data_IF_970138233106
#
_entry.id   IF_970138233106
#
_cell.length_a   1.000
_cell.length_b   1.000
_cell.length_c   1.000
_cell.angle_alpha   90.00
_cell.angle_beta   90.00
_cell.angle_gamma   90.00
#
_symmetry.space_group_name_H-M   'P 1'
#
loop_
_entity.id
_entity.type
_entity.pdbx_description
1 polymer ?
#
# COMPACT_ATOMS: atom_id res chain seq x y z
N UNK A 1 -9.09 -31.54 10.18
CA UNK A 1 -9.44 -30.49 9.27
C UNK A 1 -8.63 -29.38 9.35
N UNK A 2 -8.52 -28.79 8.07
CA UNK A 2 -7.82 -26.81 8.79
C UNK A 2 -8.68 -25.88 9.09
N UNK A 3 -8.00 -25.63 9.80
CA UNK A 3 -8.54 -24.50 11.02
C UNK A 3 -8.30 -23.53 9.56
N UNK A 4 -9.67 -23.06 9.13
CA UNK A 4 -10.04 -21.22 8.62
C UNK A 4 -9.21 -20.58 9.28
N UNK A 5 -8.04 -19.83 8.77
CA UNK A 5 -7.32 -19.13 9.30
C UNK A 5 -7.96 -17.80 8.47
N UNK A 6 -8.52 -16.74 9.55
CA UNK A 6 -8.83 -15.93 9.16
C UNK A 6 -8.10 -14.47 9.28
N UNK A 7 -8.65 -13.90 8.48
CA UNK A 7 -7.61 -12.30 8.44
C UNK A 7 -7.83 -11.59 10.26
N UNK A 8 -6.23 -11.96 11.34
CA UNK A 8 -6.31 -11.13 12.19
C UNK A 8 -5.77 -10.49 12.56
N UNK A 9 -6.08 -8.78 12.78
CA UNK A 9 -4.94 -8.05 12.91
C UNK A 9 -4.58 -7.90 14.05
N UNK A 10 -3.82 -7.06 14.46
CA UNK A 10 -2.80 -6.69 15.28
C UNK A 10 -1.49 -5.23 15.10
N UNK A 11 -1.29 -5.19 16.21
CA UNK A 11 -0.47 -3.97 16.17
C UNK A 11 0.96 -4.25 16.72
N UNK A 12 1.95 -3.82 16.08
CA UNK A 12 3.73 -3.70 16.80
C UNK A 12 4.14 -2.50 15.95
N UNK A 13 5.80 -2.18 17.27
CA UNK A 13 6.29 -1.11 16.81
C UNK A 13 7.16 -2.24 15.62
N UNK A 14 7.79 -0.42 14.21
CA UNK A 14 8.45 -1.14 14.09
C UNK A 14 9.37 0.21 13.37
N UNK A 15 10.59 0.10 13.49
CA UNK A 15 11.40 1.56 13.55
C UNK A 15 10.39 2.78 14.44
N UNK A 16 9.95 2.30 15.34
CA UNK A 16 9.69 3.19 16.38
C UNK A 16 8.11 3.84 15.68
N UNK A 17 7.15 3.34 15.16
CA UNK A 17 5.94 3.03 14.12
C UNK A 17 5.17 2.03 14.54
N UNK A 18 4.12 2.61 15.38
CA UNK A 18 3.16 1.86 15.86
C UNK A 18 2.04 1.43 14.37
N UNK A 19 2.43 0.21 14.08
CA UNK A 19 1.74 -0.29 12.33
C UNK A 19 0.74 -1.52 12.71
N UNK A 20 -0.72 -1.18 12.45
CA UNK A 20 -1.45 -2.33 11.83
C UNK A 20 -0.79 -3.44 10.84
N UNK A 21 -0.45 -4.80 11.64
CA UNK A 21 -0.81 -6.10 10.54
C UNK A 21 -1.64 -7.14 10.62
N UNK A 22 -1.66 -7.79 9.61
CA UNK A 22 -2.03 -9.31 10.13
C UNK A 22 -0.84 -10.17 9.87
N UNK A 23 -0.96 -11.07 10.29
CA UNK A 23 0.52 -12.32 9.81
C UNK A 23 -0.40 -13.67 9.83
N UNK A 24 -0.02 -14.36 8.92
CA UNK A 24 -1.10 -16.13 8.72
C UNK A 24 0.35 -16.92 9.43
N UNK A 25 1.17 -16.69 9.84
CA UNK A 25 2.03 -17.99 10.86
C UNK A 25 2.66 -18.56 9.52
N UNK A 26 3.42 -19.60 9.58
CA UNK A 26 3.99 -20.73 9.45
C UNK A 26 5.64 -20.27 8.12
N UNK A 27 6.45 -21.12 9.39
CA UNK A 27 8.07 -20.78 8.87
C UNK A 27 8.42 -21.51 7.66
N UNK A 28 8.15 -22.06 7.03
CA UNK A 28 8.05 -23.29 6.17
C UNK A 28 7.92 -22.85 4.51
N UNK A 29 7.36 -21.81 4.72
CA UNK A 29 6.47 -21.67 3.33
C UNK A 29 7.14 -19.92 2.81
N UNK A 30 7.13 -19.73 1.56
CA UNK A 30 7.75 -18.56 1.36
C UNK A 30 6.70 -17.25 1.75
N UNK A 31 7.37 -16.41 1.94
CA UNK A 31 6.55 -15.35 3.12
C UNK A 31 5.86 -13.92 1.67
N UNK A 32 4.81 -14.01 1.53
CA UNK A 32 4.11 -12.49 1.22
C UNK A 32 4.26 -11.50 1.61
N UNK A 33 4.89 -10.35 1.64
CA UNK A 33 4.62 -8.63 2.48
C UNK A 33 3.41 -8.03 1.60
N UNK A 34 1.95 -8.06 2.01
CA UNK A 34 1.18 -7.51 1.43
C UNK A 34 0.91 -6.11 1.96
N UNK A 35 1.28 -5.15 1.25
CA UNK A 35 1.16 -3.61 1.38
C UNK A 35 -0.78 -3.27 1.15
N UNK A 36 -0.95 -2.71 2.23
CA UNK A 36 -2.57 -2.27 1.67
C UNK A 36 -2.70 -1.02 1.10
N UNK A 37 -3.60 -1.36 -0.25
CA UNK A 37 -3.71 0.18 -1.02
C UNK A 37 -5.00 1.10 -0.09
N UNK A 38 -4.69 2.08 -0.89
CA UNK A 38 -5.47 3.36 -0.16
C UNK A 38 -6.65 3.82 -1.36
N UNK A 39 -7.96 4.07 -0.46
CA UNK A 39 -7.94 4.32 0.96
C UNK A 39 -8.67 3.16 1.49
N UNK A 40 -7.77 2.36 1.81
CA UNK A 40 -8.71 0.64 2.12
C UNK A 40 -7.53 0.83 3.66
N UNK A 41 -7.09 -0.77 3.65
CA UNK A 41 -7.15 -1.38 4.87
C UNK A 41 -6.49 -2.71 4.40
N UNK A 42 -5.52 -3.54 5.53
CA UNK A 42 -4.91 -4.57 5.47
C UNK A 42 -6.49 -5.92 5.23
N UNK A 43 -7.67 -5.57 5.50
CA UNK A 43 -8.88 -6.06 5.10
C UNK A 43 -8.56 -6.25 3.47
N UNK A 44 -8.59 -5.53 2.90
CA UNK A 44 -8.20 -5.67 1.31
C UNK A 44 -7.60 -6.54 0.38
N UNK A 45 -7.57 -7.59 1.84
CA UNK A 45 -6.79 -9.16 1.37
C UNK A 45 -7.40 -10.45 1.95
N UNK A 46 -8.64 -9.81 2.50
CA UNK A 46 -9.32 -10.42 3.59
C UNK A 46 -10.07 -11.72 2.78
N UNK A 47 -10.28 -11.47 1.42
CA UNK A 47 -11.21 -12.51 0.60
C UNK A 47 -10.23 -13.58 0.17
N UNK A 48 -9.22 -13.30 0.07
CA UNK A 48 -8.17 -14.23 -0.53
C UNK A 48 -6.86 -14.72 0.61
N UNK A 49 -7.36 -13.91 1.60
CA UNK A 49 -6.43 -14.82 2.56
C UNK A 49 -6.35 -15.79 2.69
N UNK A 50 -7.42 -16.54 3.18
CA UNK A 50 -7.10 -18.27 3.42
C UNK A 50 -6.44 -19.01 2.43
N UNK A 51 -6.87 -18.96 1.19
CA UNK A 51 -6.62 -19.03 -0.45
C UNK A 51 -5.04 -19.06 -0.42
N UNK A 52 -4.45 -17.96 -0.13
CA UNK A 52 -3.09 -17.58 0.01
C UNK A 52 -2.68 -18.32 0.78
N UNK A 53 -3.06 -17.89 2.16
CA UNK A 53 -2.06 -18.53 3.54
C UNK A 53 -2.01 -20.38 3.11
N UNK A 54 -2.72 -20.97 2.02
CA UNK A 54 -1.98 -22.82 2.08
C UNK A 54 -0.90 -22.58 1.34
N UNK A 55 -0.50 -21.78 0.33
CA UNK A 55 0.56 -21.83 0.04
C UNK A 55 2.19 -20.98 0.23
N UNK A 56 1.65 -19.51 1.00
CA UNK A 56 2.41 -18.99 1.68
C UNK A 56 2.81 -18.63 2.73
N UNK A 57 3.53 -17.80 3.81
CA UNK A 57 3.31 -16.68 4.69
C UNK A 57 2.62 -15.74 4.47
N UNK A 58 1.57 -14.88 4.65
CA UNK A 58 0.92 -13.57 4.33
C UNK A 58 1.45 -13.08 5.69
N UNK A 59 2.34 -11.64 5.27
CA UNK A 59 1.87 -10.51 6.27
C UNK A 59 1.43 -9.48 5.77
N UNK A 60 -0.15 -8.84 5.90
CA UNK A 60 -0.36 -7.92 5.74
C UNK A 60 0.02 -6.90 6.30
N UNK A 61 0.13 -5.60 5.96
CA UNK A 61 0.21 -4.32 6.64
C UNK A 61 -0.16 -3.20 6.42
N UNK A 62 -0.84 -2.43 7.11
CA UNK A 62 -1.44 -0.90 6.90
C UNK A 62 0.27 -0.21 7.14
N UNK A 63 0.65 0.55 5.85
CA UNK A 63 1.97 1.10 5.75
C UNK A 63 1.73 2.79 6.40
N UNK A 64 2.79 3.11 7.21
CA UNK A 64 2.71 4.25 7.85
C UNK A 64 1.91 5.78 7.14
N UNK A 65 0.73 5.88 8.20
CA UNK A 65 0.25 7.15 7.75
C UNK A 65 -1.30 6.45 7.13
N UNK A 66 -1.20 5.21 6.88
CA UNK A 66 -2.14 4.57 5.56
C UNK A 66 -2.86 3.42 7.14
N UNK A 67 -4.52 3.41 6.91
CA UNK A 67 -5.14 1.89 7.42
C UNK A 67 -5.40 2.36 8.75
N UNK A 68 -5.15 2.15 9.93
CA UNK A 68 -4.93 2.11 11.25
C UNK A 68 -3.55 2.51 11.83
N UNK A 69 -2.68 2.48 10.84
CA UNK A 69 -1.13 2.62 11.77
C UNK A 69 -0.51 3.97 12.08
N UNK A 70 -0.08 4.07 12.79
CA UNK A 70 0.67 5.51 13.20
C UNK A 70 0.66 6.20 12.15
N UNK A 71 0.56 7.74 11.87
CA UNK A 71 1.41 8.83 11.17
C UNK A 71 2.67 8.92 11.48
N UNK A 72 3.26 8.83 10.68
CA UNK A 72 4.59 9.83 11.10
C UNK A 72 5.52 10.73 9.81
N UNK A 73 5.42 11.79 9.57
CA UNK A 73 5.24 12.83 8.63
C UNK A 73 6.87 12.13 7.46
N UNK A 74 8.09 12.46 7.78
CA UNK A 74 9.00 12.02 7.25
C UNK A 74 9.03 10.56 6.56
N UNK A 75 7.85 9.74 6.97
CA UNK A 75 7.57 8.47 6.05
C UNK A 75 6.65 8.71 4.92
N UNK A 76 5.78 9.85 4.99
CA UNK A 76 4.85 10.04 3.99
C UNK A 76 5.41 10.37 2.61
N UNK A 77 6.56 9.77 2.09
CA UNK A 77 7.17 9.91 -0.21
C UNK A 77 6.75 8.31 -0.23
N UNK A 78 7.19 8.18 -1.37
CA UNK A 78 7.48 6.63 -1.58
C UNK A 78 8.48 6.20 -1.98
N UNK A 79 9.92 7.41 -1.63
CA UNK A 79 11.24 6.99 -1.19
C UNK A 79 11.52 6.40 0.47
N UNK A 80 10.48 7.33 0.94
CA UNK A 80 10.73 6.88 2.32
C UNK A 80 10.45 5.56 3.07
N UNK A 81 9.24 5.66 2.02
CA UNK A 81 8.58 4.41 2.73
C UNK A 81 8.91 3.03 2.06
N UNK A 82 9.78 3.15 1.34
CA UNK A 82 10.67 2.17 0.36
C UNK A 82 11.65 1.56 1.48
N UNK A 83 12.27 2.87 2.35
CA UNK A 83 13.03 2.81 3.44
C UNK A 83 12.39 1.91 4.76
N UNK A 84 11.13 2.41 4.71
CA UNK A 84 10.80 2.01 5.91
C UNK A 84 10.26 0.44 5.30
N UNK A 85 9.92 0.10 4.19
CA UNK A 85 9.49 -1.65 3.91
C UNK A 85 10.98 -2.37 3.69
N UNK A 86 12.03 -1.99 4.53
CA UNK A 86 13.47 -2.73 4.38
C UNK A 86 13.55 -2.89 5.63
N UNK A 87 13.15 -2.01 6.21
CA UNK A 87 13.11 -1.63 8.04
C UNK A 87 12.11 -3.01 8.65
N UNK A 88 11.10 -2.84 7.94
CA UNK A 88 10.05 -4.13 8.51
C UNK A 88 10.23 -5.33 7.91
N UNK A 89 10.88 -5.56 6.86
CA UNK A 89 11.49 -6.87 6.54
C UNK A 89 12.12 -7.67 7.82
N UNK A 90 13.15 -6.81 7.90
CA UNK A 90 13.98 -7.13 8.83
C UNK A 90 13.78 -6.88 10.32
N UNK A 91 12.57 -6.17 10.81
CA UNK A 91 12.53 -6.16 12.67
C UNK A 91 11.36 -7.08 12.43
N UNK A 92 10.48 -7.53 11.40
CA UNK A 92 9.25 -8.51 11.35
C UNK A 92 9.75 -9.84 11.26
N UNK A 93 11.13 -10.10 11.10
CA UNK A 93 11.76 -11.41 10.75
C UNK A 93 11.02 -11.64 9.37
N UNK A 94 10.74 -11.16 8.14
CA UNK A 94 10.21 -12.01 7.27
C UNK A 94 11.06 -12.63 6.18
N UNK A 95 12.97 -12.63 6.45
CA UNK A 95 13.53 -13.12 6.01
C UNK A 95 13.06 -12.28 4.18
N UNK A 96 13.14 -13.16 3.20
CA UNK A 96 13.64 -12.74 1.67
C UNK A 96 11.99 -12.92 0.85
N UNK A 97 11.17 -12.03 1.67
CA UNK A 97 9.76 -11.83 0.93
C UNK A 97 9.83 -11.44 -0.48
N UNK A 98 8.65 -12.29 -1.23
CA UNK A 98 7.90 -11.63 -2.26
C UNK A 98 7.02 -10.48 -1.63
N UNK A 99 7.38 -9.49 -2.00
CA UNK A 99 6.58 -7.91 -2.08
C UNK A 99 5.71 -7.84 -2.70
N UNK A 100 4.40 -7.31 -2.60
CA UNK A 100 3.03 -7.50 -3.09
C UNK A 100 2.31 -5.49 -2.88
N UNK A 101 2.81 -5.27 -3.58
CA UNK A 101 2.36 -3.70 -2.97
C UNK A 101 1.58 -2.91 -4.06
N UNK A 102 0.47 -2.76 -4.27
CA UNK A 102 -0.95 -2.38 -5.04
C UNK A 102 -0.89 -1.12 -4.69
N UNK A 103 -1.42 -0.28 -5.75
CA UNK A 103 -1.55 1.60 -5.58
C UNK A 103 -0.59 2.17 -4.84
N UNK A 104 -0.69 2.82 -3.74
CA UNK A 104 0.54 3.53 -2.62
C UNK A 104 1.64 2.59 -2.42
N UNK A 105 1.59 1.24 -2.58
CA UNK A 105 2.62 0.42 -1.95
C UNK A 105 3.63 0.04 -3.56
N UNK A 106 3.37 0.83 -5.16
CA UNK A 106 3.69 -0.05 -5.66
C UNK A 106 5.47 0.72 -5.87
N UNK A 107 5.13 2.55 -5.86
CA UNK A 107 6.42 3.11 -5.87
C UNK A 107 7.15 2.57 -4.50
N UNK A 108 6.61 2.41 -3.42
CA UNK A 108 7.46 2.29 -2.56
C UNK A 108 8.31 0.77 -2.79
N UNK A 109 7.69 0.35 -3.41
CA UNK A 109 8.16 -1.39 -3.46
C UNK A 109 9.06 -1.40 -4.17
N UNK A 110 9.32 -0.51 -5.46
CA UNK A 110 10.00 -0.39 -6.15
C UNK A 110 11.10 0.30 -5.68
N UNK A 111 10.76 1.63 -4.72
CA UNK A 111 12.19 2.00 -4.03
C UNK A 111 12.90 1.15 -3.18
N UNK A 112 12.41 0.14 -2.57
CA UNK A 112 12.96 -0.52 -1.86
C UNK A 112 13.44 -1.67 -2.39
N UNK A 113 13.20 -2.29 -3.81
CA UNK A 113 13.67 -2.94 -4.71
C UNK A 113 15.09 -2.58 -5.18
N UNK A 114 15.01 -0.91 -5.56
CA UNK A 114 16.07 -0.39 -6.28
C UNK A 114 17.04 -0.12 -4.92
N UNK A 115 17.35 0.10 -3.66
CA UNK A 115 17.82 0.43 -2.63
C UNK A 115 18.22 -0.74 -1.87
N UNK A 116 17.76 -1.69 -2.04
CA UNK A 116 17.66 -3.22 -0.88
C UNK A 116 17.61 -4.24 -1.61
N UNK A 117 18.14 -4.83 -2.77
CA UNK A 117 17.48 -5.87 -3.50
C UNK A 117 17.89 -7.17 -3.24
N UNK A 118 18.42 -7.25 -2.38
CA UNK A 118 19.00 -8.29 -1.33
C UNK A 118 17.98 -8.90 -0.05
N UNK A 119 17.13 -8.25 0.14
CA UNK A 119 16.11 -7.91 1.39
C UNK A 119 15.04 -8.40 0.65
N UNK A 120 14.86 -8.84 -0.62
CA UNK A 120 13.42 -9.55 -1.29
C UNK A 120 13.66 -10.40 -2.27
N UNK A 121 12.51 -11.28 -2.51
CA UNK A 121 12.74 -12.64 -3.46
C UNK A 121 12.16 -12.16 -4.66
N UNK A 122 11.04 -11.29 -4.58
CA UNK A 122 10.46 -10.69 -5.90
C UNK A 122 9.48 -9.14 -5.56
N UNK A 123 9.02 -8.30 -6.33
CA UNK A 123 7.96 -6.88 -6.53
C UNK A 123 7.35 -7.68 -7.42
N UNK A 124 5.83 -7.71 -6.74
CA UNK A 124 4.20 -7.59 -7.45
C UNK A 124 3.63 -6.27 -7.32
N UNK A 125 3.37 -5.50 -8.35
CA UNK A 125 2.95 -4.25 -8.42
C UNK A 125 2.01 -3.71 -9.38
N UNK A 126 1.09 -2.71 -9.24
CA UNK A 126 -0.21 -2.44 -10.27
C UNK A 126 -1.06 -1.36 -9.84
N UNK A 127 -1.58 -0.64 -10.42
CA UNK A 127 -2.63 0.33 -10.14
C UNK A 127 -2.52 1.42 -8.99
N UNK A 128 -0.90 1.42 -9.61
CA UNK A 128 -0.08 2.94 -8.75
C UNK A 128 0.70 3.12 -9.53
N UNK A 129 1.03 4.50 -9.42
CA UNK A 129 2.12 5.63 -9.69
C UNK A 129 3.31 5.17 -10.13
N UNK A 130 3.80 5.06 -11.50
CA UNK A 130 5.79 4.44 -11.43
C UNK A 130 5.69 5.16 -12.66
N UNK A 131 5.43 5.40 -13.59
CA UNK A 131 5.75 6.43 -15.18
C UNK A 131 5.94 8.29 -14.52
N UNK A 132 6.66 8.03 -15.60
CA UNK A 132 7.04 9.75 -15.91
C UNK A 132 6.57 10.25 -17.01
N UNK A 133 6.03 11.13 -17.51
CA UNK A 133 5.38 11.84 -16.63
C UNK A 133 3.78 11.25 -16.13
N UNK A 134 3.75 11.45 -14.96
CA UNK A 134 2.26 10.32 -14.11
C UNK A 134 1.35 10.91 -15.19
N UNK A 135 0.46 9.73 -15.45
CA UNK A 135 -0.77 9.90 -15.37
C UNK A 135 -1.75 9.81 -14.89
N UNK A 136 -2.90 10.56 -14.08
CA UNK A 136 -4.03 10.06 -13.44
C UNK A 136 -5.35 10.48 -13.95
N UNK A 137 -6.10 9.71 -13.40
CA UNK A 137 -7.55 9.96 -13.72
C UNK A 137 -8.27 10.83 -12.38
N UNK A 138 -9.12 11.26 -12.61
CA UNK A 138 -10.46 11.56 -11.16
C UNK A 138 -10.60 10.41 -10.69
N UNK A 139 -10.64 10.80 -9.41
CA UNK A 139 -10.21 11.91 -8.50
C UNK A 139 -8.78 12.26 -7.85
N UNK A 140 -8.23 11.33 -8.33
CA UNK A 140 -6.78 11.30 -7.77
C UNK A 140 -5.75 12.33 -8.53
N UNK A 141 -5.94 12.53 -9.52
CA UNK A 141 -5.23 13.36 -10.25
C UNK A 141 -5.37 15.01 -9.76
N UNK A 142 -6.67 15.64 -9.01
CA UNK A 142 -6.89 16.75 -8.11
C UNK A 142 -5.95 16.27 -7.01
N UNK A 143 -6.04 15.53 -6.18
CA UNK A 143 -5.30 15.33 -4.91
C UNK A 143 -4.09 15.26 -4.85
N UNK A 144 -3.18 14.77 -6.28
CA UNK A 144 -2.29 15.05 -6.55
C UNK A 144 -1.57 16.73 -6.55
N UNK A 145 -2.42 17.12 -7.58
CA UNK A 145 -1.90 18.40 -8.39
C UNK A 145 -2.58 19.39 -7.62
N UNK A 146 -3.58 19.27 -7.09
CA UNK A 146 -4.13 20.54 -6.29
C UNK A 146 -3.34 21.43 -5.67
N UNK A 147 -3.57 22.77 -6.07
CA UNK A 147 -2.64 23.16 -4.77
C UNK A 147 -3.21 23.62 -3.52
N UNK A 148 -4.58 23.96 -3.51
CA UNK A 148 -5.11 23.90 -2.51
C UNK A 148 -5.25 22.92 -1.18
N UNK A 149 -4.57 22.55 -0.88
CA UNK A 149 -4.39 21.41 0.17
C UNK A 149 -5.70 21.08 1.10
N UNK A 150 -5.86 22.71 1.71
CA UNK A 150 -6.36 22.62 2.57
C UNK A 150 -7.79 21.92 2.60
N UNK A 151 -8.76 22.20 0.98
CA UNK A 151 -9.83 21.97 1.31
C UNK A 151 -10.30 20.78 1.52
N UNK A 152 -9.10 19.78 1.20
CA UNK A 152 -9.21 18.11 1.54
C UNK A 152 -9.61 18.37 3.08
N UNK A 153 -9.03 19.26 4.01
CA UNK A 153 -9.15 19.19 5.41
C UNK A 153 -10.39 19.23 5.68
N UNK A 154 -11.16 20.31 4.78
CA UNK A 154 -12.57 20.85 5.50
C UNK A 154 -13.73 19.58 5.20
N UNK A 155 -13.37 18.86 4.16
CA UNK A 155 -14.27 17.64 3.34
C UNK A 155 -14.46 16.79 4.57
N UNK A 156 -15.77 16.21 4.12
CA UNK A 156 -16.22 14.79 5.31
C UNK A 156 -15.26 13.82 4.60
N UNK A 157 -14.09 12.87 5.38
CA UNK A 157 -13.61 11.97 5.09
C UNK A 157 -14.03 10.90 4.82
N UNK A 158 -15.51 10.61 5.09
CA UNK A 158 -16.52 9.55 5.46
C UNK A 158 -17.03 9.47 4.09
N UNK A 159 -17.25 10.75 3.42
CA UNK A 159 -17.97 10.86 1.70
C UNK A 159 -16.99 10.60 0.65
N UNK A 160 -16.11 10.94 0.95
CA UNK A 160 -14.38 10.97 -0.04
C UNK A 160 -14.33 9.25 -0.04
N UNK A 161 -14.20 8.38 1.08
CA UNK A 161 -13.41 7.48 1.67
C UNK A 161 -14.07 6.17 0.78
N UNK A 162 -16.08 6.75 1.28
CA UNK A 162 -17.25 5.68 1.00
C UNK A 162 -17.77 5.83 -0.18
N UNK A 163 -17.49 6.70 -1.66
CA UNK A 163 -17.06 6.97 -2.77
C UNK A 163 -16.34 6.33 -3.10
N UNK A 164 -14.67 6.41 -2.69
CA UNK A 164 -13.71 5.39 -3.33
C UNK A 164 -14.29 3.90 -3.20
N UNK A 165 -14.59 3.49 -1.74
CA UNK A 165 -14.78 2.01 -1.73
C UNK A 165 -16.17 1.53 -2.22
N UNK A 166 -17.13 2.12 -2.44
CA UNK A 166 -18.47 2.03 -3.27
C UNK A 166 -18.02 1.75 -5.00
N UNK A 167 -16.83 1.91 -5.28
CA UNK A 167 -16.20 1.69 -6.13
C UNK A 167 -15.51 0.39 -6.86
N UNK A 168 -15.11 -0.52 -5.72
CA UNK A 168 -14.75 -1.76 -5.53
C UNK A 168 -15.40 -2.70 -6.29
N UNK A 169 -14.95 -3.27 -7.64
CA UNK A 169 -15.62 -4.35 -8.20
C UNK A 169 -16.15 -5.62 -7.22
N UNK A 170 -17.15 -5.85 -7.34
CA UNK A 170 -17.71 -7.09 -6.97
C UNK A 170 -18.12 -6.40 -5.09
N UNK A 171 -18.15 -5.68 -5.11
CA UNK A 171 -18.50 -5.03 -3.24
C UNK A 171 -17.47 -4.94 -2.48
N UNK A 172 -18.01 -4.61 -1.09
CA UNK A 172 -17.07 -4.60 0.40
C UNK A 172 -18.17 -4.67 1.16
N UNK A 173 -17.95 -6.17 2.02
CA UNK A 173 -18.43 -6.32 3.43
C UNK A 173 -18.52 -5.16 3.95
N UNK A 174 -19.97 -4.83 4.86
CA UNK A 174 -20.06 -3.75 5.94
C UNK A 174 -19.29 -3.79 7.08
N UNK A 175 -19.02 -4.75 7.32
CA UNK A 175 -17.59 -4.59 8.36
C UNK A 175 -16.40 -4.12 8.01
N UNK A 176 -15.91 -4.39 6.47
CA UNK A 176 -14.50 -4.03 6.32
C UNK A 176 -14.70 -2.53 6.17
N UNK A 177 -16.13 -2.29 5.44
CA UNK A 177 -16.47 -0.87 4.88
C UNK A 177 -16.35 0.05 5.85
N UNK A 178 -16.93 -0.21 6.82
CA UNK A 178 -16.74 0.91 8.34
C UNK A 178 -15.39 0.62 8.84
N UNK A 179 -14.41 -0.34 8.74
CA UNK A 179 -12.99 -0.01 9.35
C UNK A 179 -12.39 0.65 8.26
N UNK A 180 -12.53 0.94 6.54
CA UNK A 180 -12.37 1.71 6.26
C UNK A 180 -12.24 2.77 6.13
N UNK A 181 -13.51 3.07 6.60
CA UNK A 181 -14.30 4.42 6.77
C UNK A 181 -13.40 5.13 7.90
N UNK A 182 -13.36 4.32 9.08
CA UNK A 182 -13.43 4.50 10.65
C UNK A 182 -11.45 5.01 10.63
N UNK A 183 -10.93 4.06 9.47
CA UNK A 183 -9.25 4.75 9.25
C UNK A 183 -8.86 5.64 9.07
N UNK A 184 -10.13 6.08 8.12
CA UNK A 184 -9.42 7.76 7.67
C UNK A 184 -10.54 9.34 7.86
N UNK A 185 -11.24 8.97 9.54
CA UNK A 185 -11.62 9.70 9.98
C UNK A 185 -10.88 10.82 10.35
N UNK A 186 -11.46 12.25 11.08
CA UNK A 186 -10.48 13.40 11.08
C UNK A 186 -9.88 13.97 9.81
N UNK A 187 -8.46 14.13 10.20
CA UNK A 187 -7.81 14.71 9.28
C UNK A 187 -6.96 13.40 8.89
N UNK A 188 -7.21 11.96 8.76
CA UNK A 188 -5.99 11.25 8.18
C UNK A 188 -6.28 11.10 6.99
N UNK A 189 -7.45 11.26 5.84
CA UNK A 189 -7.75 11.09 4.74
C UNK A 189 -7.17 12.03 4.36
N UNK A 190 -6.84 13.16 4.03
CA UNK A 190 -6.26 14.28 3.46
C UNK A 190 -4.73 14.37 4.30
N UNK A 191 -4.06 14.15 5.37
CA UNK A 191 -2.75 13.89 6.20
C UNK A 191 -1.96 12.72 4.97
N UNK A 192 -2.68 11.55 4.67
CA UNK A 192 -2.27 10.39 3.73
C UNK A 192 -2.01 11.05 2.25
N UNK A 193 -2.53 11.87 1.85
CA UNK A 193 -2.99 12.63 0.23
C UNK A 193 -0.74 13.06 -0.09
N UNK A 194 -0.76 13.19 1.46
CA UNK A 194 0.44 13.95 1.61
C UNK A 194 1.85 13.05 0.64
N UNK A 195 1.58 11.70 0.74
CA UNK A 195 2.75 10.24 -0.01
C UNK A 195 2.15 10.67 -1.39
N UNK A 196 1.06 10.83 -1.90
CA UNK A 196 1.01 10.88 -3.23
C UNK A 196 0.80 11.93 -3.82
N UNK A 197 0.49 13.10 -2.72
CA UNK A 197 1.18 14.16 -3.35
C UNK A 197 2.93 14.74 -3.54
N UNK A 198 4.14 13.67 -3.49
CA UNK A 198 5.44 13.67 -3.57
C UNK A 198 5.91 13.13 -5.12
N UNK A 199 4.56 12.57 -5.64
CA UNK A 199 5.07 11.96 -6.73
C UNK A 199 5.25 12.91 -7.73
N UNK A 200 4.80 13.79 -8.65
CA UNK A 200 5.85 14.70 -9.45
C UNK A 200 6.92 15.06 -8.81
N UNK A 201 7.49 14.86 -7.66
CA UNK A 201 8.67 15.06 -7.50
C UNK A 201 10.04 14.02 -7.07
N UNK A 202 8.96 12.55 -6.72
CA UNK A 202 10.04 11.90 -6.41
C UNK A 202 9.87 10.51 -7.46
N UNK A 203 9.07 10.32 -8.45
CA UNK A 203 8.84 9.33 -9.68
C UNK A 203 9.93 10.00 -11.06
N UNK A 204 10.28 10.91 -10.96
CA UNK A 204 11.45 11.15 -11.79
C UNK A 204 12.89 10.30 -11.26
N UNK A 205 12.93 10.85 -10.00
CA UNK A 205 14.15 9.56 -9.49
C UNK A 205 14.06 8.28 -9.58
N UNK A 206 12.47 8.01 -9.41
CA UNK A 206 12.48 6.14 -9.49
C UNK A 206 12.73 5.54 -11.06
N UNK A 207 12.13 7.01 -11.76
CA UNK A 207 12.21 6.55 -13.14
C UNK A 207 14.09 6.31 -13.58
N UNK A 208 14.91 6.74 -13.11
CA UNK A 208 16.44 6.98 -13.44
C UNK A 208 16.63 5.68 -12.44
N UNK A 209 16.29 5.10 -11.82
CA UNK A 209 16.51 3.49 -10.79
C UNK A 209 15.98 2.34 -11.38
N UNK A 210 14.94 2.82 -12.20
CA UNK A 210 13.94 1.18 -12.71
C UNK A 210 14.67 0.54 -13.73
N UNK A 211 15.84 0.94 -14.44
CA UNK A 211 16.81 0.10 -15.61
C UNK A 211 17.93 -0.45 -14.32
N UNK A 212 17.79 -0.29 -13.18
CA UNK A 212 18.68 -0.73 -12.44
C UNK A 212 18.17 -1.75 -11.91
N UNK A 213 16.63 -2.30 -11.30
CA UNK A 213 16.45 -3.10 -10.01
C UNK A 213 16.56 -4.45 -11.19
N UNK A 214 17.09 -4.66 -9.99
CA UNK A 214 17.91 -6.62 -10.58
C UNK A 214 16.99 -7.31 -9.74
N UNK A 215 15.81 -7.38 -8.31
CA UNK A 215 14.52 -8.05 -8.29
C UNK A 215 13.74 -7.66 -9.31
N UNK A 216 13.41 -9.50 -9.62
CA UNK A 216 12.06 -9.50 -10.07
C UNK A 216 10.65 -8.84 -9.86
N UNK A 217 10.14 -8.19 -11.33
CA UNK A 217 9.40 -7.54 -11.12
C UNK A 217 8.51 -7.92 -11.56
N UNK A 218 6.87 -7.67 -11.33
CA UNK A 218 6.12 -8.54 -11.59
C UNK A 218 4.49 -7.28 -11.86
N UNK A 219 4.29 -6.36 -12.89
CA UNK A 219 3.36 -5.99 -12.76
C UNK A 219 1.92 -6.33 -13.51
N UNK A 220 0.70 -6.14 -12.11
CA UNK A 220 -0.68 -6.09 -12.83
C UNK A 220 -1.46 -5.32 -12.49
N UNK A 221 -2.16 -5.05 -13.73
CA UNK A 221 -2.64 -3.64 -13.97
C UNK A 221 -4.28 -3.89 -14.70
N UNK A 222 -4.84 -3.31 -14.21
CA UNK A 222 -6.73 -3.15 -14.92
C UNK A 222 -6.85 -2.93 -16.34
N UNK A 223 -6.76 -3.19 -17.27
CA UNK A 223 -6.69 -2.81 -18.44
C UNK A 223 -7.68 -1.69 -18.91
N UNK A 224 -8.87 -1.44 -18.06
CA UNK A 224 -10.41 -0.28 -17.81
C UNK A 224 -10.09 0.08 -16.46
N UNK A 225 -8.66 0.50 -15.77
CA UNK A 225 -8.29 1.07 -14.79
C UNK A 225 -8.48 2.83 -15.24
N UNK A 226 -8.94 3.15 -14.52
CA UNK A 226 -9.21 4.55 -15.09
C UNK A 226 -9.19 5.57 -13.67
N UNK A 227 -8.44 5.17 -12.91
CA UNK A 227 -7.50 6.50 -11.76
C UNK A 227 -6.18 6.18 -11.89
N UNK A 228 -5.74 5.51 -12.20
CA UNK A 228 -4.43 4.63 -12.41
C UNK A 228 -4.44 3.76 -13.98
N UNK A 229 -4.19 4.96 -15.13
CA UNK A 229 -4.10 4.27 -16.27
C UNK A 229 -2.91 3.35 -16.56
N UNK A 230 -3.37 2.60 -17.77
CA UNK A 230 -2.02 1.45 -17.91
C UNK A 230 -0.99 2.05 -18.37
N UNK A 231 -1.02 2.90 -19.12
CA UNK A 231 0.23 3.99 -19.10
C UNK A 231 1.24 4.25 -18.25
N UNK A 232 0.63 4.38 -16.67
CA UNK A 232 1.89 4.33 -15.52
C UNK A 232 2.76 3.05 -15.55
#
# INVERSE_FOLDING_TARGET
MATTRTLQVQFRTVHGVRIRHADSGGSHKPTLLLTSPWPESVYAFAQMWTTLAEHARLFAVDLPGFGASERRDDLLSPRAMGGFLAQLIAEADLGRPHIVGPDVGTAAALFAAAASPERMASVVVGTGGAAVPIQLGEPLASWVLDPDFDKYRRMDPRVIVGAAVDRIAGGVPDEIRADYLTCYEGDRFAESMRYVRRYPEELPALAELLPHIATPVTIINGRHDRVVPLAN
#
